data_IF_430824198965
#
_entry.id   IF_430824198965
#
_cell.length_a   1.000
_cell.length_b   1.000
_cell.length_c   1.000
_cell.angle_alpha   90.00
_cell.angle_beta   90.00
_cell.angle_gamma   90.00
#
_symmetry.space_group_name_H-M   'P 1'
#
loop_
_entity.id
_entity.type
_entity.pdbx_description
1 polymer ?
#
# COMPACT_ATOMS: atom_id res chain seq x y z
N UNK A 1 -29.57 -30.23 14.13
CA UNK A 1 -30.01 -28.71 14.80
C UNK A 1 -31.58 -28.95 15.55
N UNK A 2 -31.44 -28.06 16.93
CA UNK A 2 -32.52 -28.16 17.34
C UNK A 2 -33.67 -26.27 16.85
N UNK A 3 -34.97 -26.66 16.55
CA UNK A 3 -35.32 -25.78 15.61
C UNK A 3 -35.12 -24.82 16.06
N UNK A 4 -34.87 -24.02 17.28
CA UNK A 4 -34.86 -22.89 18.10
C UNK A 4 -33.01 -22.25 17.36
N UNK A 5 -32.49 -23.42 17.11
CA UNK A 5 -30.60 -22.83 16.77
C UNK A 5 -30.83 -22.88 15.23
N UNK A 6 -32.21 -23.57 14.45
CA UNK A 6 -31.95 -23.24 13.22
C UNK A 6 -32.15 -21.83 12.50
N UNK A 7 -33.71 -21.04 13.27
CA UNK A 7 -34.19 -20.17 12.91
C UNK A 7 -32.85 -19.40 13.30
N UNK A 8 -32.34 -19.45 14.63
CA UNK A 8 -31.07 -18.03 15.14
C UNK A 8 -30.38 -18.39 13.63
N UNK A 9 -29.85 -19.50 13.18
CA UNK A 9 -29.10 -19.60 12.47
C UNK A 9 -29.38 -18.32 10.75
N UNK A 10 -31.01 -18.95 10.33
CA UNK A 10 -31.45 -17.78 9.92
C UNK A 10 -31.28 -16.63 9.39
N UNK A 11 -31.82 -16.47 10.53
CA UNK A 11 -31.75 -14.66 11.33
C UNK A 11 -30.54 -13.69 11.03
N UNK A 12 -29.08 -15.00 11.08
CA UNK A 12 -27.62 -14.13 11.34
C UNK A 12 -27.61 -14.37 9.85
N UNK A 13 -27.73 -15.45 9.24
CA UNK A 13 -27.34 -15.81 7.80
C UNK A 13 -28.04 -15.03 6.55
N UNK A 14 -29.37 -14.35 7.00
CA UNK A 14 -29.80 -13.46 5.95
C UNK A 14 -29.34 -11.82 6.21
N UNK A 15 -28.81 -12.13 7.64
CA UNK A 15 -28.39 -10.68 8.26
C UNK A 15 -26.91 -10.43 7.42
N UNK A 16 -25.80 -11.34 7.68
CA UNK A 16 -24.74 -11.59 6.96
C UNK A 16 -25.05 -11.39 5.13
N UNK A 17 -26.23 -11.92 4.50
CA UNK A 17 -26.44 -11.51 3.20
C UNK A 17 -26.51 -9.74 2.90
N UNK A 18 -27.34 -9.85 3.26
CA UNK A 18 -27.67 -8.32 3.68
C UNK A 18 -26.35 -7.49 3.75
N UNK A 19 -25.80 -7.50 5.27
CA UNK A 19 -24.78 -6.68 5.44
C UNK A 19 -23.41 -6.88 3.83
N UNK A 20 -23.20 -8.20 3.31
CA UNK A 20 -22.61 -8.56 1.91
C UNK A 20 -22.82 -7.10 1.00
N UNK A 21 -23.99 -7.24 0.72
CA UNK A 21 -25.20 -6.40 -0.69
C UNK A 21 -25.02 -4.79 -0.01
N UNK A 22 -24.87 -4.82 0.84
CA UNK A 22 -24.89 -2.92 1.53
C UNK A 22 -23.54 -2.53 1.23
N UNK A 23 -22.10 -3.69 1.74
CA UNK A 23 -20.83 -3.11 1.35
C UNK A 23 -20.59 -3.30 -0.47
N UNK A 24 -20.84 -3.53 -0.90
CA UNK A 24 -21.04 -3.63 -2.62
C UNK A 24 -20.07 -4.69 -3.37
N UNK A 25 -20.21 -6.16 -2.53
CA UNK A 25 -19.60 -6.76 -2.86
C UNK A 25 -20.52 -7.37 -3.89
N UNK A 26 -19.59 -8.28 -5.19
CA UNK A 26 -20.27 -8.60 -6.17
C UNK A 26 -20.87 -9.98 -5.75
N UNK A 27 -21.88 -10.40 -6.52
CA UNK A 27 -23.07 -11.32 -6.43
C UNK A 27 -21.74 -12.42 -6.40
N UNK A 28 -21.00 -13.22 -6.96
CA UNK A 28 -19.53 -14.34 -6.68
C UNK A 28 -19.78 -14.20 -6.01
N UNK A 29 -18.92 -13.23 -5.05
CA UNK A 29 -18.21 -13.02 -3.90
C UNK A 29 -19.41 -13.23 -2.45
N UNK A 30 -20.61 -12.81 -2.78
CA UNK A 30 -21.33 -13.26 -1.80
C UNK A 30 -21.86 -14.41 -1.07
N UNK A 31 -21.75 -15.19 -2.91
CA UNK A 31 -22.47 -16.84 -2.93
C UNK A 31 -20.92 -16.99 -2.54
N UNK A 32 -19.70 -17.01 -2.28
CA UNK A 32 -18.36 -17.76 -2.08
C UNK A 32 -19.00 -17.80 -0.60
N UNK A 33 -19.00 -16.67 0.09
CA UNK A 33 -18.87 -16.73 1.79
C UNK A 33 -20.20 -16.97 2.27
N UNK A 34 -21.31 -16.83 1.59
CA UNK A 34 -22.24 -17.37 1.76
C UNK A 34 -22.54 -19.31 1.97
N UNK A 35 -21.51 -19.95 1.10
CA UNK A 35 -21.53 -20.98 0.82
C UNK A 35 -20.32 -21.55 2.20
N UNK A 36 -19.26 -20.66 2.13
CA UNK A 36 -18.63 -20.69 3.46
C UNK A 36 -19.32 -20.73 4.56
N UNK A 37 -20.17 -20.30 5.01
CA UNK A 37 -20.94 -20.18 6.52
C UNK A 37 -21.64 -21.02 6.49
N UNK A 38 -22.68 -22.01 5.27
CA UNK A 38 -22.86 -23.15 5.48
C UNK A 38 -21.99 -23.96 5.72
N UNK A 39 -21.08 -24.49 4.79
CA UNK A 39 -20.18 -25.43 4.98
C UNK A 39 -19.98 -25.62 6.88
N UNK A 40 -19.40 -24.28 7.49
CA UNK A 40 -19.13 -24.62 9.00
C UNK A 40 -19.75 -24.76 9.45
N UNK A 41 -21.50 -24.57 9.24
CA UNK A 41 -22.40 -24.72 10.01
C UNK A 41 -22.99 -26.50 9.86
N UNK A 42 -22.47 -27.06 8.40
CA UNK A 42 -22.91 -28.38 8.33
C UNK A 42 -21.38 -29.23 9.23
N UNK A 43 -20.34 -28.72 9.15
CA UNK A 43 -19.05 -29.47 9.72
C UNK A 43 -19.16 -29.82 11.03
N UNK A 44 -19.92 -28.58 11.98
CA UNK A 44 -19.69 -28.64 13.37
C UNK A 44 -21.84 -28.93 13.83
N UNK A 45 -22.35 -29.15 13.23
CA UNK A 45 -24.50 -29.28 13.37
C UNK A 45 -24.46 -28.01 14.58
N UNK A 46 -23.89 -26.84 14.38
CA UNK A 46 -23.72 -25.82 15.79
C UNK A 46 -24.24 -24.44 14.62
N UNK A 47 -24.55 -23.39 15.60
CA UNK A 47 -24.82 -22.20 15.19
C UNK A 47 -23.25 -21.21 14.95
N UNK A 48 -22.70 -20.74 13.93
CA UNK A 48 -21.36 -20.47 13.85
C UNK A 48 -20.88 -19.53 15.37
N UNK A 49 -21.97 -18.79 15.64
CA UNK A 49 -21.99 -17.82 16.88
C UNK A 49 -21.57 -18.28 18.11
N UNK A 50 -21.41 -19.76 18.42
CA UNK A 50 -21.22 -20.58 19.15
C UNK A 50 -19.58 -21.45 19.24
N UNK A 51 -19.13 -21.00 18.39
CA UNK A 51 -17.62 -21.74 17.65
C UNK A 51 -16.43 -21.06 18.72
N UNK A 52 -15.62 -21.88 19.32
CA UNK A 52 -14.71 -21.62 19.88
C UNK A 52 -13.70 -21.43 18.90
N UNK A 53 -12.44 -20.69 19.37
CA UNK A 53 -11.21 -20.41 18.38
C UNK A 53 -10.49 -21.57 18.13
N UNK A 54 -10.96 -22.82 18.69
CA UNK A 54 -10.10 -23.96 19.39
C UNK A 54 -10.79 -24.41 17.95
N UNK A 55 -12.11 -24.49 17.74
CA UNK A 55 -12.64 -25.66 17.12
C UNK A 55 -12.54 -24.95 15.43
N UNK A 56 -12.40 -23.88 15.09
CA UNK A 56 -12.00 -23.56 14.05
C UNK A 56 -10.77 -23.13 13.34
N UNK A 57 -9.56 -23.71 14.51
CA UNK A 57 -8.07 -24.41 14.49
C UNK A 57 -8.31 -25.48 13.92
N UNK A 58 -9.13 -26.28 14.59
CA UNK A 58 -9.36 -27.85 13.64
C UNK A 58 -10.27 -28.29 12.32
N UNK A 59 -11.25 -27.10 12.20
CA UNK A 59 -11.91 -27.10 10.74
C UNK A 59 -10.67 -26.50 10.07
N UNK A 60 -10.27 -25.69 10.08
CA UNK A 60 -8.90 -25.12 9.05
C UNK A 60 -7.66 -26.20 9.03
N UNK A 61 -7.46 -26.42 9.89
CA UNK A 61 -6.52 -28.13 9.96
C UNK A 61 -7.01 -29.22 8.43
N UNK A 62 -7.55 -29.84 8.61
CA UNK A 62 -8.49 -30.74 7.87
C UNK A 62 -9.01 -30.26 6.67
N UNK A 63 -9.36 -28.57 6.50
CA UNK A 63 -9.52 -28.02 5.80
C UNK A 63 -8.65 -28.15 4.10
N UNK A 64 -7.47 -27.53 5.01
CA UNK A 64 -5.98 -27.46 4.08
C UNK A 64 -5.61 -28.99 3.24
N UNK A 65 -5.81 -29.98 3.90
CA UNK A 65 -6.07 -31.77 3.64
C UNK A 65 -6.98 -31.65 2.45
N UNK A 66 -7.44 -31.01 2.88
CA UNK A 66 -9.11 -31.59 1.46
C UNK A 66 -8.78 -30.95 0.84
N UNK A 67 -8.91 -29.42 1.09
CA UNK A 67 -9.39 -28.51 -0.12
C UNK A 67 -8.26 -27.54 -0.90
N UNK A 68 -8.24 -26.71 -2.11
CA UNK A 68 -7.20 -26.10 -2.08
C UNK A 68 -7.09 -24.96 -1.87
N UNK A 69 -5.81 -24.30 -1.77
CA UNK A 69 -5.74 -23.17 -0.51
C UNK A 69 -6.65 -22.07 -1.07
N UNK A 70 -7.11 -22.30 -2.38
CA UNK A 70 -7.75 -20.51 -2.72
C UNK A 70 -9.03 -20.82 -1.89
N UNK A 71 -9.76 -22.05 -2.00
CA UNK A 71 -10.92 -22.58 -0.84
C UNK A 71 -10.79 -21.97 0.21
N UNK A 72 -9.81 -22.50 1.04
CA UNK A 72 -9.57 -22.30 2.37
C UNK A 72 -9.26 -20.61 2.88
N UNK A 73 -9.04 -20.03 1.59
CA UNK A 73 -8.73 -18.05 1.76
C UNK A 73 -10.29 -17.92 1.47
N UNK A 74 -10.93 -18.15 0.61
CA UNK A 74 -12.56 -17.87 0.74
C UNK A 74 -13.33 -17.96 1.85
N UNK A 75 -13.00 -19.21 2.43
CA UNK A 75 -13.63 -19.76 3.93
C UNK A 75 -12.98 -18.72 4.85
N UNK A 76 -11.72 -18.75 5.01
CA UNK A 76 -11.16 -17.68 6.06
C UNK A 76 -11.96 -16.08 6.14
N UNK A 77 -12.34 -15.69 4.60
CA UNK A 77 -12.95 -14.54 4.35
C UNK A 77 -14.03 -14.46 4.66
N UNK A 78 -14.67 -15.21 4.72
CA UNK A 78 -16.57 -15.32 4.50
C UNK A 78 -16.61 -15.37 6.43
N UNK A 79 -15.91 -16.13 7.02
CA UNK A 79 -15.48 -16.48 8.39
C UNK A 79 -15.40 -15.15 9.13
N UNK A 80 -13.96 -14.59 8.34
CA UNK A 80 -13.68 -13.15 9.23
C UNK A 80 -14.90 -11.82 9.11
N UNK A 81 -15.56 -12.15 7.68
CA UNK A 81 -16.86 -10.77 8.14
C UNK A 81 -17.87 -11.47 8.44
N UNK A 82 -18.16 -12.87 8.70
CA UNK A 82 -19.39 -13.32 9.82
C UNK A 82 -18.87 -12.86 11.01
N UNK A 83 -18.05 -13.12 11.71
CA UNK A 83 -17.50 -12.87 12.95
C UNK A 83 -17.45 -11.64 13.43
N UNK A 84 -16.76 -10.45 12.12
CA UNK A 84 -16.92 -9.27 12.66
C UNK A 84 -17.95 -8.35 12.97
N UNK A 85 -18.84 -8.61 11.62
CA UNK A 85 -20.30 -8.06 11.68
C UNK A 85 -21.20 -8.33 12.47
N UNK A 86 -21.06 -10.10 12.73
CA UNK A 86 -22.00 -10.42 13.54
C UNK A 86 -21.81 -10.69 14.91
N UNK A 87 -20.41 -10.87 15.30
CA UNK A 87 -20.55 -10.80 16.50
C UNK A 87 -20.57 -9.68 17.51
N UNK A 88 -20.34 -8.20 17.24
CA UNK A 88 -20.40 -7.16 17.59
C UNK A 88 -18.57 -6.51 18.01
N UNK A 89 -18.59 -5.64 16.52
CA UNK A 89 -18.31 -4.53 17.03
C UNK A 89 -18.40 -3.44 15.89
N UNK A 90 -19.46 -2.88 16.15
CA UNK A 90 -20.08 -1.80 15.46
C UNK A 90 -19.18 -0.76 15.90
N UNK A 91 -18.31 -0.34 15.59
CA UNK A 91 -18.33 1.21 15.27
C UNK A 91 -17.31 1.38 13.42
N UNK A 92 -18.33 1.14 12.72
CA UNK A 92 -18.37 0.94 11.65
C UNK A 92 -19.18 2.27 10.60
N UNK A 93 -20.03 3.33 11.59
CA UNK A 93 -20.85 4.12 11.46
C UNK A 93 -19.69 5.33 11.65
N UNK A 94 -18.47 5.24 12.35
CA UNK A 94 -17.53 6.13 12.17
C UNK A 94 -16.66 5.70 11.77
N UNK A 95 -16.85 4.43 10.84
CA UNK A 95 -15.58 3.84 9.93
C UNK A 95 -16.34 4.55 8.09
N UNK A 96 -17.52 4.98 8.01
CA UNK A 96 -18.58 5.64 6.77
C UNK A 96 -18.63 6.99 6.61
N UNK A 97 -17.21 7.74 8.15
CA UNK A 97 -16.61 8.68 8.24
C UNK A 97 -15.76 8.81 7.05
N UNK A 98 -14.95 7.62 6.62
CA UNK A 98 -13.97 7.73 5.80
C UNK A 98 -14.12 8.04 4.03
N UNK A 99 -14.78 9.09 4.24
CA UNK A 99 -14.71 10.25 3.03
C UNK A 99 -15.50 11.28 2.58
N UNK A 100 -14.40 12.64 2.53
CA UNK A 100 -13.16 12.79 2.46
C UNK A 100 -12.93 14.06 3.05
N UNK A 101 -11.97 13.62 4.41
CA UNK A 101 -11.13 15.24 4.68
C UNK A 101 -9.76 14.54 3.47
N UNK A 102 -9.32 15.69 2.38
CA UNK A 102 -8.31 15.35 1.62
C UNK A 102 -7.27 15.63 2.78
N UNK A 103 -6.12 14.45 2.88
CA UNK A 103 -5.36 14.36 3.59
C UNK A 103 -4.15 15.20 2.76
N UNK A 104 -3.71 16.09 3.38
CA UNK A 104 -2.74 17.30 2.26
C UNK A 104 -1.54 16.18 1.40
N UNK A 105 -2.03 16.03 0.04
CA UNK A 105 -1.79 15.39 -0.34
C UNK A 105 0.19 15.86 -0.35
N UNK A 106 0.90 15.17 0.40
CA UNK A 106 2.64 15.43 0.49
C UNK A 106 2.73 16.57 1.14
N UNK A 107 2.59 16.89 2.01
CA UNK A 107 3.49 17.88 2.95
C UNK A 107 4.62 18.05 2.81
N UNK A 108 5.34 18.87 1.51
CA UNK A 108 6.96 18.95 0.77
C UNK A 108 7.11 20.29 1.96
N UNK A 109 7.69 19.61 2.82
CA UNK A 109 8.33 20.30 4.03
C UNK A 109 9.80 19.88 3.75
N UNK A 110 10.18 21.47 3.63
CA UNK A 110 11.76 21.79 3.16
C UNK A 110 12.79 21.13 3.69
N UNK A 111 13.33 19.88 3.68
CA UNK A 111 14.32 19.66 4.51
C UNK A 111 15.38 20.44 4.68
N UNK A 112 15.51 21.36 5.55
CA UNK A 112 16.49 22.55 5.63
C UNK A 112 18.29 21.87 5.48
N UNK A 113 18.41 20.57 5.50
CA UNK A 113 19.81 20.18 5.42
C UNK A 113 19.67 20.13 3.89
N UNK A 114 18.82 19.49 3.36
CA UNK A 114 18.89 19.49 1.66
C UNK A 114 19.00 20.93 0.99
N UNK A 115 19.09 21.92 1.61
CA UNK A 115 18.87 23.37 1.09
C UNK A 115 20.24 23.78 1.64
N UNK A 116 20.66 23.43 2.48
CA UNK A 116 22.38 23.80 2.57
C UNK A 116 23.20 22.95 1.52
N UNK A 117 22.82 21.22 1.49
CA UNK A 117 23.43 20.50 -0.05
C UNK A 117 23.21 20.67 -1.01
N UNK A 118 22.27 21.30 -1.49
CA UNK A 118 21.87 21.90 -2.65
C UNK A 118 22.53 23.17 -3.20
N UNK A 119 22.71 24.26 -1.99
CA UNK A 119 23.64 25.41 -2.04
C UNK A 119 24.88 24.90 -2.48
N UNK A 120 25.23 24.20 -1.84
CA UNK A 120 27.05 23.90 -2.13
C UNK A 120 27.33 23.46 -3.11
N UNK A 121 26.30 21.86 -3.74
CA UNK A 121 26.49 21.48 -5.08
C UNK A 121 26.17 22.87 -6.20
N UNK A 122 25.17 23.32 -5.48
CA UNK A 122 24.96 24.54 -6.97
C UNK A 122 26.57 25.61 -7.35
N UNK A 123 26.98 25.96 -6.16
CA UNK A 123 28.47 26.65 -6.10
C UNK A 123 29.11 26.01 -6.85
N UNK A 124 29.35 24.68 -6.48
CA UNK A 124 30.43 24.03 -7.21
C UNK A 124 30.24 23.51 -8.62
N UNK A 125 28.61 23.44 -9.15
CA UNK A 125 28.34 23.34 -10.51
C UNK A 125 28.77 24.41 -11.03
N UNK A 126 28.43 25.76 -10.63
CA UNK A 126 28.91 27.00 -11.40
C UNK A 126 29.64 27.40 -11.46
N UNK A 127 30.98 27.03 -10.53
CA UNK A 127 32.02 27.14 -10.24
C UNK A 127 32.71 26.52 -11.52
N UNK A 128 32.66 25.12 -11.49
CA UNK A 128 32.66 24.41 -12.97
C UNK A 128 32.05 25.31 -14.52
N UNK A 129 30.83 25.42 -14.14
CA UNK A 129 30.45 26.18 -15.37
C UNK A 129 31.15 27.46 -15.97
N UNK A 130 31.98 28.09 -15.37
CA UNK A 130 32.27 29.31 -15.32
C UNK A 130 33.82 28.86 -15.93
N UNK A 131 34.25 28.34 -15.51
CA UNK A 131 35.87 27.61 -15.73
C UNK A 131 35.34 26.88 -17.06
N UNK A 132 34.68 26.09 -17.03
CA UNK A 132 34.35 25.54 -18.90
C UNK A 132 34.23 26.60 -19.87
N UNK A 133 33.25 27.64 -19.92
CA UNK A 133 33.22 28.45 -20.08
C UNK A 133 34.42 29.34 -20.53
N UNK A 134 35.26 29.85 -19.84
CA UNK A 134 36.49 30.55 -19.76
C UNK A 134 38.00 29.24 -20.49
N UNK A 135 37.91 28.36 -20.70
CA UNK A 135 38.10 27.29 -21.16
C UNK A 135 37.88 27.36 -22.64
N UNK A 136 36.58 27.31 -22.97
CA UNK A 136 36.32 27.65 -24.18
C UNK A 136 36.54 28.61 -25.01
N UNK A 137 36.13 29.58 -24.19
CA UNK A 137 36.61 31.49 -24.58
C UNK A 137 38.17 31.40 -25.45
N UNK A 138 38.87 30.70 -24.24
CA UNK A 138 40.48 30.50 -24.53
C UNK A 138 41.06 29.45 -25.87
N UNK A 139 39.74 28.66 -26.18
CA UNK A 139 39.90 27.61 -27.48
C UNK A 139 39.67 28.58 -28.61
N UNK A 140 38.57 28.80 -28.45
CA UNK A 140 37.93 29.96 -29.60
C UNK A 140 38.78 31.07 -29.91
N UNK A 141 39.32 31.79 -29.20
CA UNK A 141 40.28 33.13 -29.44
C UNK A 141 41.36 32.31 -28.93
N UNK A 142 42.49 31.80 -29.34
CA UNK A 142 43.83 31.51 -29.11
C UNK A 142 44.96 32.81 -28.36
N UNK A 143 45.41 33.09 -27.75
CA UNK A 143 46.42 34.40 -28.02
C UNK A 143 47.79 34.15 -28.98
N UNK A 144 47.95 35.13 -29.61
CA UNK A 144 49.10 34.92 -30.50
C UNK A 144 50.31 35.06 -30.16
N UNK A 145 51.31 34.71 -30.78
CA UNK A 145 53.17 34.69 -30.53
C UNK A 145 53.51 35.94 -30.40
N UNK A 146 52.89 37.02 -31.12
CA UNK A 146 53.35 38.47 -31.45
C UNK A 146 53.67 38.74 -29.64
N UNK A 147 52.80 38.75 -28.80
CA UNK A 147 53.20 38.89 -27.63
C UNK A 147 53.61 38.00 -26.14
N UNK A 148 55.01 37.91 -26.47
CA UNK A 148 55.12 36.50 -25.22
C UNK A 148 55.12 36.88 -24.28
N UNK A 149 54.93 37.60 -23.04
CA UNK A 149 54.22 37.75 -21.65
C UNK A 149 52.91 37.29 -21.89
N UNK A 150 52.05 37.78 -22.77
CA UNK A 150 50.92 37.62 -23.04
C UNK A 150 50.69 36.07 -23.28
N UNK A 151 51.43 35.38 -24.24
CA UNK A 151 51.41 33.95 -24.75
C UNK A 151 51.62 33.13 -23.40
N UNK A 152 52.71 33.81 -22.89
CA UNK A 152 53.52 32.75 -21.64
C UNK A 152 51.69 32.38 -20.75
N UNK A 153 51.49 33.82 -20.15
CA UNK A 153 50.70 33.77 -19.38
C UNK A 153 49.23 33.21 -19.72
N UNK A 154 49.29 33.04 -21.27
CA UNK A 154 48.03 32.46 -21.57
C UNK A 154 48.39 30.74 -21.01
N UNK A 155 48.96 30.73 -21.88
CA UNK A 155 49.83 28.76 -21.39
C UNK A 155 49.68 28.42 -20.55
N UNK A 156 50.24 29.21 -19.37
CA UNK A 156 50.43 28.95 -17.97
C UNK A 156 48.80 28.42 -17.15
N UNK A 157 47.73 29.45 -17.93
CA UNK A 157 46.20 29.45 -17.32
C UNK A 157 45.26 28.31 -17.92
N UNK A 158 45.65 27.75 -19.32
CA UNK A 158 44.99 26.64 -19.98
C UNK A 158 45.94 25.42 -19.51
N UNK A 159 45.14 24.54 -18.53
CA UNK A 159 45.78 23.65 -18.06
C UNK A 159 46.01 22.31 -19.21
N UNK A 160 47.13 22.24 -19.27
CA UNK A 160 47.95 21.02 -20.03
C UNK A 160 47.24 20.11 -19.48
N UNK A 161 46.37 19.07 -20.31
CA UNK A 161 45.78 17.75 -20.36
C UNK A 161 46.26 16.70 -19.78
#
# INVERSE_FOLDING_TARGET
MDQKKTKRFDKLYERHLQMLKLQGKSEKTRDAYARAIRRLRDHFDCCPDKLTPKQLESYFAQLVETHSWSTVTVDCWGFKFFFNYMMQQFDIDVLLDYGVTGFPDTEKVINPTWRELNRSRNSLVNKRRYRRARFAEMTMYPETSDNPEKYNAWLKKKPGF
#
